data_IF_595693220114
#
_entry.id   IF_595693220114
#
_cell.length_a   1.000
_cell.length_b   1.000
_cell.length_c   1.000
_cell.angle_alpha   90.00
_cell.angle_beta   90.00
_cell.angle_gamma   90.00
#
_symmetry.space_group_name_H-M   'P 1'
#
loop_
_entity.id
_entity.type
_entity.pdbx_description
1 polymer ?
#
# COMPACT_ATOMS: atom_id res chain seq x y z
N UNK A 1 -21.53 -12.54 8.36
CA UNK A 1 -21.66 -12.46 6.60
C UNK A 1 -23.24 -12.04 6.12
N UNK A 2 -24.17 -13.19 6.60
CA UNK A 2 -25.60 -12.94 6.08
C UNK A 2 -26.50 -11.73 6.41
N UNK A 3 -26.43 -11.56 7.73
CA UNK A 3 -26.68 -10.84 7.90
C UNK A 3 -26.26 -8.76 7.66
N UNK A 4 -24.96 -8.88 7.13
CA UNK A 4 -24.49 -7.73 6.51
C UNK A 4 -24.69 -7.46 5.26
N UNK A 5 -24.94 -8.83 4.88
CA UNK A 5 -25.47 -8.62 3.17
C UNK A 5 -26.85 -8.35 3.41
N UNK A 6 -27.89 -8.55 4.25
CA UNK A 6 -29.21 -8.39 3.80
C UNK A 6 -29.18 -6.62 4.32
N UNK A 7 -28.89 -6.29 5.44
CA UNK A 7 -28.62 -4.92 5.96
C UNK A 7 -28.04 -3.97 4.31
N UNK A 8 -26.83 -4.17 4.23
CA UNK A 8 -25.90 -3.89 3.09
C UNK A 8 -27.22 -3.58 1.53
N UNK A 9 -28.07 -4.15 1.57
CA UNK A 9 -29.05 -4.60 0.28
C UNK A 9 -30.26 -3.20 0.69
N UNK A 10 -30.78 -3.67 1.83
CA UNK A 10 -31.77 -2.54 2.40
C UNK A 10 -30.91 -1.40 2.19
N UNK A 11 -30.10 -0.97 2.83
CA UNK A 11 -29.26 0.63 2.43
C UNK A 11 -29.48 1.06 1.03
N UNK A 12 -29.67 0.27 0.06
CA UNK A 12 -29.97 1.22 -1.43
C UNK A 12 -31.11 0.39 -1.63
N UNK A 13 -32.15 0.41 -1.02
CA UNK A 13 -33.48 0.20 -1.14
C UNK A 13 -33.90 1.30 -1.52
N UNK A 14 -34.94 1.33 -2.33
CA UNK A 14 -35.49 2.42 -2.93
C UNK A 14 -36.76 3.52 -2.09
N UNK A 15 -36.38 4.61 -1.80
CA UNK A 15 -37.17 5.45 -0.76
C UNK A 15 -38.59 5.87 -1.42
N UNK A 16 -39.81 6.37 -0.38
CA UNK A 16 -40.86 6.91 -0.86
C UNK A 16 -41.09 8.31 -1.68
N UNK A 17 -41.28 8.69 -2.91
CA UNK A 17 -42.32 10.01 -3.24
C UNK A 17 -40.72 10.98 -3.29
N UNK A 18 -40.35 11.77 -1.81
CA UNK A 18 -39.26 12.78 -2.07
C UNK A 18 -38.01 12.60 -1.51
N UNK A 19 -37.95 11.03 -1.20
CA UNK A 19 -36.37 10.52 -0.66
C UNK A 19 -35.82 9.37 -1.32
N UNK A 20 -34.63 9.66 -2.09
CA UNK A 20 -33.73 8.27 -2.93
C UNK A 20 -33.76 7.16 -2.33
N UNK A 21 -33.50 7.10 -1.19
CA UNK A 21 -33.39 5.67 -0.48
C UNK A 21 -34.62 5.75 0.85
N UNK A 22 -34.77 4.00 1.14
CA UNK A 22 -35.53 4.36 2.35
C UNK A 22 -34.92 4.57 3.47
N UNK A 23 -33.73 4.34 3.73
CA UNK A 23 -33.38 4.73 4.89
C UNK A 23 -32.61 6.79 4.74
N UNK A 24 -33.14 7.19 5.43
CA UNK A 24 -31.91 8.72 5.50
C UNK A 24 -30.70 8.55 5.98
N UNK A 25 -30.01 9.71 5.66
CA UNK A 25 -28.44 9.28 6.25
C UNK A 25 -27.82 9.51 7.47
N UNK A 26 -29.53 10.07 8.66
CA UNK A 26 -29.15 9.72 10.22
C UNK A 26 -29.41 8.46 10.61
N UNK A 27 -30.41 7.75 10.07
CA UNK A 27 -30.53 6.34 9.83
C UNK A 27 -29.96 5.34 9.54
N UNK A 28 -29.29 4.99 8.03
CA UNK A 28 -28.25 4.74 7.73
C UNK A 28 -27.26 4.92 9.14
N UNK A 29 -26.30 6.17 9.68
CA UNK A 29 -25.47 6.25 10.08
C UNK A 29 -25.40 4.95 11.68
N UNK A 30 -26.82 5.90 12.23
CA UNK A 30 -27.29 4.75 13.22
C UNK A 30 -26.82 2.73 12.83
N UNK A 31 -27.53 2.61 12.10
CA UNK A 31 -27.37 1.24 11.01
C UNK A 31 -26.12 0.61 10.96
N UNK A 32 -25.06 1.61 10.84
CA UNK A 32 -23.62 1.25 9.88
C UNK A 32 -22.89 1.48 11.76
N UNK A 33 -23.30 1.75 12.65
CA UNK A 33 -22.51 1.99 13.94
C UNK A 33 -22.86 0.78 14.99
N UNK A 34 -24.39 0.18 14.50
CA UNK A 34 -24.83 -0.95 14.98
C UNK A 34 -24.34 -2.03 14.51
N UNK A 35 -24.41 -2.41 13.27
CA UNK A 35 -23.62 -3.17 12.78
C UNK A 35 -22.12 -3.73 12.34
N UNK A 36 -21.22 -2.48 12.14
CA UNK A 36 -19.83 -2.33 12.01
C UNK A 36 -18.92 -1.75 12.97
N UNK A 37 -19.59 -1.33 14.34
CA UNK A 37 -19.33 -0.83 15.55
C UNK A 37 -18.24 -2.06 16.54
N UNK A 38 -18.87 -3.37 16.24
CA UNK A 38 -18.48 -4.39 17.15
C UNK A 38 -17.44 -4.81 16.36
N UNK A 39 -15.77 -5.17 16.26
CA UNK A 39 -14.31 -5.48 16.00
C UNK A 39 -14.30 -4.99 15.00
N UNK A 40 -13.14 -5.89 14.16
CA UNK A 40 -12.73 -5.51 13.03
C UNK A 40 -13.29 -6.51 12.15
N UNK A 41 -13.51 -6.23 10.85
CA UNK A 41 -13.87 -7.51 9.88
C UNK A 41 -12.80 -8.48 9.29
N UNK A 42 -12.80 -9.41 9.47
CA UNK A 42 -11.46 -10.51 8.97
C UNK A 42 -11.56 -10.59 7.10
N UNK A 43 -10.67 -10.82 6.80
CA UNK A 43 -10.71 -11.18 5.16
C UNK A 43 -11.71 -12.42 4.79
N UNK A 44 -11.68 -13.38 6.04
CA UNK A 44 -12.92 -14.62 5.63
C UNK A 44 -14.60 -14.35 5.36
N UNK A 45 -14.61 -13.37 6.64
CA UNK A 45 -15.95 -12.64 6.61
C UNK A 45 -16.19 -11.82 4.94
N UNK A 46 -15.34 -11.27 4.92
CA UNK A 46 -15.34 -10.19 3.99
C UNK A 46 -15.66 -10.51 2.20
N UNK A 47 -14.81 -11.67 1.93
CA UNK A 47 -14.66 -12.83 1.31
C UNK A 47 -16.24 -13.42 0.97
N UNK A 48 -16.46 -14.24 1.85
CA UNK A 48 -17.93 -14.77 1.95
C UNK A 48 -18.90 -13.44 1.79
N UNK A 49 -18.96 -12.43 2.54
CA UNK A 49 -20.02 -11.37 2.24
C UNK A 49 -20.02 -10.85 0.64
N UNK A 50 -19.09 -10.10 -0.04
CA UNK A 50 -18.80 -10.46 -1.15
C UNK A 50 -19.09 -11.43 -2.25
N UNK A 51 -19.18 -12.66 -1.97
CA UNK A 51 -19.53 -13.68 -2.76
C UNK A 51 -21.26 -13.40 -3.05
N UNK A 52 -21.71 -13.63 -1.39
CA UNK A 52 -23.13 -13.83 -1.22
C UNK A 52 -23.41 -12.34 -1.74
N UNK A 53 -23.04 -10.92 -1.76
CA UNK A 53 -23.62 -9.38 -2.93
C UNK A 53 -23.63 -10.06 -4.29
N UNK A 54 -22.44 -10.41 -4.83
CA UNK A 54 -22.20 -10.58 -5.80
C UNK A 54 -23.06 -11.84 -6.61
N UNK A 55 -23.96 -13.05 -5.84
CA UNK A 55 -24.42 -13.56 -6.18
C UNK A 55 -26.48 -13.42 -6.17
N UNK A 56 -26.34 -12.22 -5.89
CA UNK A 56 -27.70 -11.42 -5.39
C UNK A 56 -28.25 -10.43 -6.50
N UNK A 57 -29.33 -10.35 -6.62
CA UNK A 57 -30.28 -9.64 -8.01
C UNK A 57 -30.72 -8.13 -7.20
N UNK A 58 -30.75 -8.04 -5.95
CA UNK A 58 -31.04 -6.96 -4.98
C UNK A 58 -29.55 -5.95 -4.87
N UNK A 59 -28.25 -6.74 -5.00
CA UNK A 59 -27.46 -5.86 -5.18
C UNK A 59 -27.44 -4.91 -5.64
N UNK A 60 -26.81 -3.38 -5.33
CA UNK A 60 -26.80 -2.03 -6.09
C UNK A 60 -25.59 -1.52 -5.73
N UNK A 61 -24.02 -1.94 -6.63
CA UNK A 61 -23.01 -1.81 -5.86
C UNK A 61 -21.96 0.02 -5.90
N UNK A 62 -23.24 0.51 -6.86
CA UNK A 62 -22.74 1.76 -6.90
C UNK A 62 -23.52 2.83 -6.21
N UNK A 63 -24.76 2.74 -6.03
CA UNK A 63 -25.53 3.23 -4.61
C UNK A 63 -24.62 2.80 -3.32
N UNK A 64 -24.72 1.87 -3.24
CA UNK A 64 -23.92 1.26 -1.79
C UNK A 64 -22.49 2.01 -1.68
N UNK A 65 -22.10 2.15 -2.72
CA UNK A 65 -20.38 2.89 -2.91
C UNK A 65 -20.58 4.31 -1.95
N UNK A 66 -21.54 4.84 -3.37
CA UNK A 66 -22.08 6.40 -3.01
C UNK A 66 -22.19 6.77 -1.07
N UNK A 67 -23.32 5.52 -0.94
CA UNK A 67 -23.72 6.16 0.79
C UNK A 67 -22.29 5.83 1.78
N UNK A 68 -22.22 4.49 1.55
CA UNK A 68 -20.76 4.19 2.17
C UNK A 68 -19.56 5.44 1.99
N UNK A 69 -19.22 5.89 1.15
CA UNK A 69 -17.84 6.90 0.88
C UNK A 69 -18.70 8.32 1.06
N UNK A 70 -19.83 8.66 1.32
CA UNK A 70 -20.42 9.88 2.12
C UNK A 70 -20.00 9.84 3.83
N UNK A 71 -20.66 8.49 4.67
CA UNK A 71 -20.56 8.53 5.74
C UNK A 71 -18.78 8.27 6.35
N UNK A 72 -18.03 7.76 5.48
CA UNK A 72 -16.45 7.55 5.44
C UNK A 72 -16.14 9.03 5.80
N UNK A 73 -16.50 10.04 4.62
CA UNK A 73 -15.84 11.27 4.60
C UNK A 73 -16.34 11.83 5.78
N UNK A 74 -17.44 11.71 6.08
CA UNK A 74 -17.46 12.64 7.41
C UNK A 74 -17.57 12.31 8.72
N UNK A 75 -17.33 10.71 8.65
CA UNK A 75 -16.38 10.01 10.06
C UNK A 75 -14.90 10.29 9.79
N UNK A 76 -14.48 10.22 8.55
CA UNK A 76 -12.90 11.51 8.52
C UNK A 76 -12.97 12.45 9.35
N UNK A 77 -14.32 13.02 8.82
CA UNK A 77 -14.45 15.13 9.26
C UNK A 77 -14.40 14.97 10.97
N UNK A 78 -14.33 13.67 11.35
CA UNK A 78 -14.89 13.79 12.96
C UNK A 78 -16.59 14.11 13.20
N UNK A 79 -17.16 13.99 12.39
CA UNK A 79 -18.59 14.33 12.47
C UNK A 79 -19.07 13.43 13.58
N UNK A 80 -19.17 12.01 13.84
CA UNK A 80 -19.94 11.50 14.59
C UNK A 80 -19.16 11.24 16.15
N UNK A 81 -17.65 11.56 16.19
CA UNK A 81 -17.21 11.98 17.85
C UNK A 81 -17.16 12.56 18.32
N UNK A 82 -17.22 13.74 17.67
CA UNK A 82 -17.07 14.92 18.12
C UNK A 82 -18.24 15.78 18.55
N UNK A 83 -19.49 15.65 18.26
CA UNK A 83 -20.76 15.81 18.67
C UNK A 83 -20.61 15.93 20.30
N UNK A 84 -21.41 16.74 20.95
CA UNK A 84 -21.78 16.59 22.15
C UNK A 84 -22.79 15.48 22.86
N UNK A 85 -23.29 14.95 24.11
CA UNK A 85 -24.22 14.34 24.44
C UNK A 85 -25.24 13.94 23.72
N UNK A 86 -25.28 12.63 23.36
CA UNK A 86 -26.18 11.44 22.46
C UNK A 86 -24.81 11.21 21.29
N UNK A 87 -23.89 11.39 20.92
CA UNK A 87 -22.88 11.22 19.96
C UNK A 87 -23.31 9.96 19.01
N UNK A 88 -23.47 8.86 18.39
CA UNK A 88 -23.77 7.65 18.12
C UNK A 88 -22.62 6.71 18.58
N UNK A 89 -21.47 6.71 18.75
CA UNK A 89 -20.56 5.70 19.15
C UNK A 89 -20.79 5.76 20.66
N UNK A 90 -21.47 6.52 21.66
CA UNK A 90 -21.90 6.29 22.73
C UNK A 90 -23.30 6.06 22.52
N UNK A 91 -23.87 6.04 22.02
CA UNK A 91 -25.16 5.30 22.20
C UNK A 91 -24.97 3.96 21.82
N UNK A 92 -24.42 3.35 20.78
CA UNK A 92 -24.55 2.15 20.73
C UNK A 92 -23.46 1.44 21.39
N UNK A 93 -22.26 2.45 22.50
CA UNK A 93 -21.81 1.56 23.42
C UNK A 93 -22.21 1.27 24.22
N UNK A 94 -23.96 2.22 24.21
CA UNK A 94 -24.35 1.76 25.91
C UNK A 94 -25.45 0.59 25.36
N UNK A 95 -25.77 0.38 24.20
CA UNK A 95 -26.12 -1.10 23.45
C UNK A 95 -25.65 -1.87 23.48
N UNK A 96 -23.91 -1.88 23.89
CA UNK A 96 -23.42 -3.03 23.33
C UNK A 96 -23.10 -3.36 24.77
N UNK A 97 -23.03 -2.62 25.43
CA UNK A 97 -22.94 -2.93 27.17
C UNK A 97 -24.23 -3.92 27.79
N UNK A 98 -25.33 -3.59 27.44
CA UNK A 98 -26.33 -4.28 27.66
C UNK A 98 -26.70 -5.65 26.96
N UNK A 99 -25.75 -6.02 26.01
CA UNK A 99 -25.88 -6.84 25.48
C UNK A 99 -24.55 -7.95 26.07
N UNK A 100 -23.69 -7.50 27.45
CA UNK A 100 -22.61 -8.08 27.84
C UNK A 100 -21.30 -7.60 27.05
N UNK A 101 -21.07 -6.39 25.77
CA UNK A 101 -20.04 -6.18 25.45
C UNK A 101 -19.48 -5.45 25.60
N UNK A 102 -18.26 -5.38 26.20
CA UNK A 102 -17.42 -4.36 26.61
C UNK A 102 -16.29 -3.75 25.62
N UNK A 103 -16.72 -2.74 25.47
CA UNK A 103 -16.38 -1.76 24.04
C UNK A 103 -16.13 -0.41 24.52
N UNK A 104 -15.43 0.21 24.83
CA UNK A 104 -15.21 2.04 24.65
C UNK A 104 -15.49 2.89 23.36
N UNK A 105 -15.93 3.85 23.42
CA UNK A 105 -16.33 4.69 22.66
C UNK A 105 -15.51 4.77 21.48
N UNK A 106 -14.46 5.09 21.50
CA UNK A 106 -13.48 5.01 20.51
C UNK A 106 -13.20 4.18 19.74
N UNK A 107 -12.90 2.94 20.57
CA UNK A 107 -13.00 1.65 20.20
C UNK A 107 -14.38 1.46 18.99
N UNK A 108 -15.28 1.54 19.28
CA UNK A 108 -16.73 1.17 18.70
C UNK A 108 -16.20 2.61 17.29
N UNK A 109 -15.88 3.52 17.42
CA UNK A 109 -15.66 4.26 16.52
C UNK A 109 -14.85 3.90 15.08
N UNK A 110 -13.49 3.90 16.22
CA UNK A 110 -12.57 3.04 14.76
C UNK A 110 -13.27 1.79 14.42
N UNK A 111 -13.44 0.71 15.51
CA UNK A 111 -14.02 -0.19 14.32
C UNK A 111 -14.75 0.25 13.51
N UNK A 112 -16.10 1.10 13.45
CA UNK A 112 -17.34 1.15 12.40
C UNK A 112 -16.38 2.03 11.27
N UNK A 113 -15.63 3.03 11.26
CA UNK A 113 -14.94 3.45 10.30
C UNK A 113 -13.98 3.21 9.48
N UNK A 114 -13.22 2.13 10.11
CA UNK A 114 -12.30 1.05 9.70
C UNK A 114 -12.92 -0.06 8.79
N UNK A 115 -13.98 -0.36 9.17
CA UNK A 115 -14.63 -1.41 8.61
C UNK A 115 -15.99 -0.77 7.41
N UNK A 116 -15.88 0.25 7.19
CA UNK A 116 -16.68 1.29 5.99
C UNK A 116 -15.61 0.86 4.91
N UNK A 117 -14.13 1.55 5.53
CA UNK A 117 -13.39 1.69 4.88
C UNK A 117 -12.67 -0.07 3.92
N UNK A 118 -12.95 -0.81 4.59
CA UNK A 118 -12.52 -2.11 4.10
C UNK A 118 -13.76 -2.53 2.95
N UNK A 119 -15.10 -2.36 3.53
CA UNK A 119 -16.28 -2.02 2.17
C UNK A 119 -16.19 -1.50 1.13
N UNK A 120 -15.29 -0.24 0.89
CA UNK A 120 -15.21 0.58 0.32
C UNK A 120 -13.73 -0.03 -0.74
N UNK A 121 -12.79 -0.83 0.00
CA UNK A 121 -11.52 -1.11 -0.78
C UNK A 121 -11.99 -2.36 -1.66
N UNK A 122 -13.06 -3.21 -0.59
CA UNK A 122 -13.67 -4.44 -1.70
C UNK A 122 -14.68 -4.27 -2.72
N UNK A 123 -15.88 -2.98 -2.80
CA UNK A 123 -16.61 -2.47 -3.77
C UNK A 123 -15.36 -2.15 -4.80
N UNK A 124 -14.55 -1.37 -4.50
CA UNK A 124 -13.73 -0.83 -5.52
C UNK A 124 -12.68 -2.07 -5.99
N UNK A 125 -12.49 -3.12 -5.61
CA UNK A 125 -11.72 -4.38 -5.89
C UNK A 125 -12.82 -4.88 -6.58
N UNK A 126 -14.00 -5.34 -6.31
CA UNK A 126 -15.14 -5.82 -6.96
C UNK A 126 -15.47 -5.18 -8.56
N UNK A 127 -15.62 -3.55 -8.61
CA UNK A 127 -15.58 -2.62 -9.83
C UNK A 127 -14.40 -3.12 -10.50
N UNK A 128 -13.26 -3.39 -9.96
CA UNK A 128 -12.17 -3.12 -11.04
C UNK A 128 -12.04 -4.16 -12.06
N UNK A 129 -12.89 -5.74 -11.60
CA UNK A 129 -13.05 -7.06 -12.11
C UNK A 129 -13.75 -6.61 -13.27
N UNK A 130 -14.54 -5.51 -13.40
CA UNK A 130 -15.84 -5.55 -14.21
C UNK A 130 -16.15 -3.89 -14.87
N UNK A 131 -15.90 -4.52 -16.38
CA UNK A 131 -16.26 -3.33 -17.48
C UNK A 131 -17.25 -2.27 -17.35
N UNK A 132 -18.33 -2.71 -16.73
CA UNK A 132 -19.60 -2.10 -16.33
C UNK A 132 -19.48 -1.00 -15.04
N UNK A 133 -18.47 -1.76 -14.02
CA UNK A 133 -18.76 -0.81 -13.00
C UNK A 133 -17.42 -0.27 -12.75
N UNK A 134 -16.17 -0.40 -13.58
CA UNK A 134 -15.02 0.32 -13.32
C UNK A 134 -14.61 1.52 -12.96
N UNK A 135 -15.76 2.27 -14.16
CA UNK A 135 -15.27 3.99 -13.96
C UNK A 135 -16.49 4.89 -12.82
N UNK A 136 -17.56 3.87 -12.35
CA UNK A 136 -18.57 4.34 -11.29
C UNK A 136 -17.71 4.33 -9.72
N UNK A 137 -17.04 2.90 -9.91
CA UNK A 137 -16.57 2.56 -8.67
C UNK A 137 -15.34 2.85 -8.05
N UNK A 138 -14.67 3.93 -8.21
CA UNK A 138 -13.49 4.44 -7.80
C UNK A 138 -13.20 5.04 -6.03
N UNK A 139 -12.88 3.76 -4.97
CA UNK A 139 -12.29 4.56 -4.03
C UNK A 139 -11.06 5.22 -3.47
N UNK A 140 -10.94 6.37 -3.38
CA UNK A 140 -9.48 6.87 -3.01
C UNK A 140 -9.75 7.17 -1.28
N UNK A 141 -8.90 6.67 -0.55
CA UNK A 141 -9.26 6.76 1.06
C UNK A 141 -8.73 8.26 1.27
N UNK A 142 -7.82 9.31 0.46
CA UNK A 142 -7.43 9.95 0.48
C UNK A 142 -7.96 11.39 -0.02
N UNK A 143 -8.62 10.53 -0.71
CA UNK A 143 -9.78 11.22 -2.41
C UNK A 143 -8.79 11.70 -3.31
N UNK A 144 -9.24 11.78 -4.27
CA UNK A 144 -9.11 11.97 -5.75
C UNK A 144 -7.58 12.80 -5.87
N UNK A 145 -6.33 12.22 -6.05
CA UNK A 145 -5.12 13.14 -5.81
C UNK A 145 -5.35 14.13 -7.11
N UNK A 146 -4.68 15.20 -6.40
CA UNK A 146 -4.90 16.52 -7.55
C UNK A 146 -6.06 17.10 -7.74
N UNK A 147 -7.19 16.93 -6.79
CA UNK A 147 -8.21 17.37 -6.80
C UNK A 147 -8.36 18.67 -5.59
N UNK A 148 -9.92 19.50 -5.35
CA UNK A 148 -9.55 20.13 -4.20
C UNK A 148 -10.13 18.98 -2.84
N UNK A 149 -10.99 17.91 -2.99
CA UNK A 149 -11.11 16.85 -2.26
C UNK A 149 -9.81 16.34 -2.10
N UNK A 150 -8.78 16.40 -2.21
CA UNK A 150 -7.81 15.54 -1.79
C UNK A 150 -7.11 15.94 -0.36
N UNK A 151 -7.28 15.05 0.60
CA UNK A 151 -6.43 14.90 2.14
C UNK A 151 -5.42 14.06 1.68
N UNK A 152 -3.59 14.14 1.50
CA UNK A 152 -2.88 13.43 2.08
C UNK A 152 -2.45 12.75 2.90
N UNK A 153 -2.84 14.06 4.22
CA UNK A 153 -3.17 13.06 5.36
C UNK A 153 -4.20 12.34 6.42
N UNK A 154 -5.32 12.56 5.59
CA UNK A 154 -6.17 11.66 5.71
C UNK A 154 -5.79 10.26 6.60
N UNK A 155 -5.41 9.43 5.78
CA UNK A 155 -5.14 8.10 6.09
C UNK A 155 -4.24 8.00 7.10
N UNK A 156 -2.89 8.90 7.44
CA UNK A 156 -2.05 8.97 8.39
C UNK A 156 -2.65 9.37 9.90
N UNK A 157 -3.74 10.37 9.77
CA UNK A 157 -4.37 11.08 10.43
C UNK A 157 -5.34 9.11 11.21
N UNK A 158 -5.85 8.28 10.45
CA UNK A 158 -6.73 7.45 10.39
C UNK A 158 -6.07 6.47 10.95
N UNK A 159 -4.64 5.93 10.81
CA UNK A 159 -4.16 5.23 11.51
C UNK A 159 -3.47 6.01 12.88
N UNK A 160 -3.16 6.60 13.32
CA UNK A 160 -3.02 7.24 14.61
C UNK A 160 -3.73 7.60 15.07
N UNK A 161 -4.92 7.81 14.82
CA UNK A 161 -6.37 7.47 15.34
C UNK A 161 -6.70 6.02 16.22
N UNK A 162 -6.20 5.13 15.17
CA UNK A 162 -6.58 3.75 15.25
C UNK A 162 -5.43 3.39 16.29
N UNK A 163 -4.41 3.75 16.57
CA UNK A 163 -3.89 3.75 17.83
C UNK A 163 -4.64 3.22 18.98
N UNK A 164 -5.42 4.19 19.21
CA UNK A 164 -6.03 4.19 20.65
C UNK A 164 -6.45 2.43 20.91
N UNK A 165 -6.46 1.60 20.09
CA UNK A 165 -7.16 0.05 20.47
C UNK A 165 -5.56 -0.63 20.21
N UNK A 166 -4.55 -0.14 19.96
CA UNK A 166 -3.16 -0.81 20.22
C UNK A 166 -2.29 -0.06 19.05
N UNK A 167 -0.99 -0.16 19.22
CA UNK A 167 0.01 0.17 18.29
C UNK A 167 -0.08 -0.15 17.25
N UNK A 168 -0.79 -1.54 16.66
CA UNK A 168 -0.92 -2.21 15.30
C UNK A 168 -2.43 -2.17 15.01
N UNK A 169 -3.31 -1.42 15.82
CA UNK A 169 -4.65 -1.10 15.62
C UNK A 169 -5.43 -1.22 14.12
N UNK A 170 -4.64 -0.29 13.15
CA UNK A 170 -4.95 -0.07 11.58
C UNK A 170 -4.68 -1.35 11.01
N UNK A 171 -3.68 -1.86 11.72
CA UNK A 171 -3.14 -2.87 10.52
C UNK A 171 -3.41 -4.71 11.17
N UNK A 172 -4.08 -4.34 12.26
CA UNK A 172 -5.19 -5.53 12.44
C UNK A 172 -5.99 -5.94 11.62
N UNK A 173 -6.62 -4.69 11.49
CA UNK A 173 -8.53 -4.63 11.00
C UNK A 173 -8.32 -4.21 9.42
N UNK A 174 -7.52 -3.35 9.06
CA UNK A 174 -7.53 -2.96 7.64
C UNK A 174 -6.61 -3.51 6.52
N UNK A 175 -4.93 -3.85 7.30
CA UNK A 175 -3.67 -4.17 6.67
C UNK A 175 -3.99 -5.39 6.04
N UNK A 176 -4.67 -6.25 6.35
CA UNK A 176 -5.25 -7.43 5.51
C UNK A 176 -5.69 -6.48 3.73
N UNK A 177 -6.56 -5.73 3.82
CA UNK A 177 -7.41 -4.97 2.81
C UNK A 177 -6.63 -3.85 1.60
N UNK A 178 -5.49 -4.31 1.74
CA UNK A 178 -4.94 -2.84 1.23
C UNK A 178 -4.53 -3.06 -0.37
N UNK A 179 -4.88 -4.45 -0.66
CA UNK A 179 -4.34 -5.04 -2.15
C UNK A 179 -5.26 -4.27 -3.01
N UNK A 180 -4.45 -4.00 -4.11
CA UNK A 180 -4.94 -2.74 -5.24
C UNK A 180 -5.78 -1.36 -4.89
N UNK A 181 -5.42 -0.75 -3.34
CA UNK A 181 -6.08 0.42 -2.75
C UNK A 181 -5.35 1.23 -3.48
N UNK A 182 -5.86 2.75 -3.93
CA UNK A 182 -5.76 3.79 -4.61
C UNK A 182 -5.34 4.75 -3.48
N UNK A 183 -3.85 5.01 -3.40
CA UNK A 183 -3.04 5.61 -2.32
C UNK A 183 -2.31 6.45 -2.94
N UNK A 184 -2.23 6.99 -4.01
CA UNK A 184 -1.24 7.85 -4.77
C UNK A 184 -1.14 9.43 -3.74
N UNK A 185 -0.09 9.59 -3.79
CA UNK A 185 0.21 10.87 -3.16
C UNK A 185 -0.13 10.96 -1.73
N UNK A 186 -0.70 9.97 -1.09
CA UNK A 186 -0.81 9.54 0.86
C UNK A 186 0.44 9.85 1.12
N UNK A 187 0.18 10.58 2.70
CA UNK A 187 1.24 10.76 3.60
C UNK A 187 0.97 9.35 4.57
N UNK A 188 2.28 8.41 4.11
CA UNK A 188 2.14 7.35 5.06
C UNK A 188 3.44 7.73 6.09
N UNK A 189 4.14 8.59 5.48
CA UNK A 189 5.57 8.45 6.94
C UNK A 189 5.62 7.96 8.18
N UNK A 190 7.01 7.52 8.41
CA UNK A 190 6.76 7.16 9.96
C UNK A 190 5.37 5.82 9.92
N UNK A 191 4.71 4.95 9.89
CA UNK A 191 3.57 4.54 10.01
C UNK A 191 4.36 3.61 10.33
N UNK A 192 3.89 2.12 10.53
CA UNK A 192 4.27 0.76 10.86
C UNK A 192 2.87 0.11 9.86
N UNK A 193 3.63 -0.49 8.92
CA UNK A 193 2.75 -1.22 7.33
C UNK A 193 3.98 -2.57 7.69
N UNK A 194 4.31 -3.24 8.54
CA UNK A 194 4.66 -4.35 8.56
C UNK A 194 3.93 -5.87 8.19
N UNK A 195 4.29 -6.26 6.90
CA UNK A 195 3.67 -7.30 6.64
C UNK A 195 2.01 -7.26 5.68
N UNK A 196 1.92 -5.76 5.84
CA UNK A 196 1.32 -5.61 5.26
C UNK A 196 0.94 -5.93 3.60
N UNK A 197 -0.66 -5.85 3.14
CA UNK A 197 -1.10 -6.46 1.82
C UNK A 197 -1.16 -4.98 1.11
N UNK A 198 -0.24 -5.00 0.44
CA UNK A 198 -0.54 -3.49 -0.70
C UNK A 198 -0.08 -3.92 -2.41
N UNK A 199 0.08 -5.65 -2.68
CA UNK A 199 -0.25 -6.02 -3.93
C UNK A 199 -0.74 -5.31 -4.75
N UNK A 200 -0.80 -4.98 -5.94
CA UNK A 200 -1.10 -4.34 -6.98
C UNK A 200 -1.70 -2.53 -6.45
N UNK A 201 -1.23 -2.24 -5.21
CA UNK A 201 -1.51 -0.90 -4.74
C UNK A 201 -1.31 0.39 -5.38
N UNK A 202 -1.62 1.64 -5.59
CA UNK A 202 -1.15 2.72 -6.28
C UNK A 202 -0.74 3.74 -5.31
N UNK A 203 0.53 3.74 -5.07
CA UNK A 203 1.23 4.50 -4.22
C UNK A 203 2.57 5.25 -4.70
N UNK A 204 2.00 5.85 -6.32
CA UNK A 204 2.77 6.90 -6.67
C UNK A 204 2.84 7.97 -6.43
N UNK A 205 3.85 8.72 -6.22
CA UNK A 205 4.24 9.63 -5.76
C UNK A 205 3.70 9.83 -3.85
N UNK A 206 3.18 9.03 -3.24
CA UNK A 206 3.02 8.67 -1.72
C UNK A 206 3.76 9.46 -1.17
N UNK A 207 3.96 9.71 0.26
CA UNK A 207 4.92 10.18 0.96
C UNK A 207 5.33 8.58 2.03
N UNK A 208 6.44 8.33 1.70
CA UNK A 208 6.08 6.69 2.19
C UNK A 208 7.69 6.67 3.37
N UNK A 209 8.57 7.63 3.57
CA UNK A 209 9.57 8.43 4.36
C UNK A 209 9.56 7.25 5.83
N UNK A 210 10.66 6.86 6.25
CA UNK A 210 10.79 5.81 7.70
C UNK A 210 9.57 5.17 8.16
N UNK A 211 8.61 5.33 7.00
CA UNK A 211 7.60 3.43 7.05
C UNK A 211 7.97 2.56 7.18
N UNK A 212 7.47 1.54 7.66
CA UNK A 212 7.81 0.25 8.41
C UNK A 212 7.01 -0.65 7.30
N UNK A 213 8.03 -1.51 6.18
CA UNK A 213 7.53 -2.55 5.34
C UNK A 213 8.17 -3.36 5.04
N UNK A 214 8.71 -3.85 6.70
CA UNK A 214 9.28 -5.05 6.71
C UNK A 214 8.12 -6.08 6.66
N UNK A 215 8.84 -7.39 6.03
CA UNK A 215 8.02 -8.88 5.68
C UNK A 215 6.55 -8.30 4.46
N UNK A 216 6.53 -6.71 4.14
CA UNK A 216 5.17 -6.48 3.61
C UNK A 216 4.86 -6.90 2.21
N UNK A 217 3.79 -7.14 1.75
CA UNK A 217 3.85 -7.17 0.24
C UNK A 217 3.49 -6.18 -1.03
N UNK A 218 4.47 -5.94 -1.44
CA UNK A 218 4.36 -4.64 -2.44
C UNK A 218 4.40 -5.08 -3.94
N UNK A 219 4.25 -6.79 -4.48
CA UNK A 219 4.07 -7.21 -5.51
C UNK A 219 3.15 -6.29 -6.21
N UNK A 220 3.97 -6.21 -7.97
CA UNK A 220 3.04 -5.19 -8.53
C UNK A 220 2.86 -3.65 -8.20
N UNK A 221 3.11 -3.47 -6.89
CA UNK A 221 2.61 -1.88 -6.79
C UNK A 221 3.35 -0.77 -7.92
N UNK A 222 2.10 0.03 -7.90
CA UNK A 222 2.86 1.68 -8.69
C UNK A 222 3.58 2.30 -7.26
N UNK A 223 4.54 2.46 -7.17
CA UNK A 223 5.67 3.34 -6.66
C UNK A 223 6.02 4.78 -7.52
N UNK A 224 5.77 4.88 -8.30
CA UNK A 224 6.70 5.88 -9.26
C UNK A 224 6.82 7.18 -8.45
N UNK A 225 7.77 7.58 -8.30
CA UNK A 225 8.04 8.93 -7.73
C UNK A 225 7.66 9.18 -6.34
N UNK A 226 7.58 8.05 -5.54
CA UNK A 226 6.95 8.13 -3.94
C UNK A 226 8.37 8.51 -3.47
N UNK A 227 8.54 8.62 -2.51
CA UNK A 227 9.52 8.74 -1.07
C UNK A 227 9.20 8.11 -0.02
N UNK A 228 10.73 6.64 -0.25
CA UNK A 228 10.65 5.84 0.36
C UNK A 228 11.87 6.19 1.12
N UNK A 229 12.30 7.20 1.45
CA UNK A 229 13.90 7.75 2.17
C UNK A 229 13.64 6.98 3.02
N UNK A 230 14.96 6.63 3.68
CA UNK A 230 14.77 6.00 5.21
C UNK A 230 14.02 4.85 5.17
N UNK A 231 13.20 4.38 4.47
CA UNK A 231 12.10 2.91 5.02
C UNK A 231 12.90 1.68 5.28
N UNK A 232 11.94 1.45 6.06
CA UNK A 232 12.23 -0.49 6.40
C UNK A 232 11.58 -1.20 5.47
N UNK A 233 12.02 -1.67 4.33
CA UNK A 233 11.62 -2.89 3.53
C UNK A 233 12.12 -4.23 3.42
N UNK A 234 13.08 -4.64 4.50
CA UNK A 234 13.59 -5.82 4.93
C UNK A 234 12.38 -6.95 4.59
N UNK A 235 12.92 -7.62 3.94
CA UNK A 235 12.11 -9.08 3.26
C UNK A 235 10.97 -8.72 2.80
N UNK A 236 10.62 -7.33 2.41
CA UNK A 236 9.57 -7.35 1.40
C UNK A 236 9.31 -7.68 0.27
N UNK A 237 8.37 -8.37 -0.74
CA UNK A 237 8.12 -7.98 -1.66
C UNK A 237 7.95 -7.54 -2.21
N UNK A 238 8.73 -6.81 -3.42
CA UNK A 238 8.67 -5.62 -4.54
C UNK A 238 8.62 -6.21 -5.96
N UNK A 239 8.48 -7.67 -5.96
CA UNK A 239 8.80 -8.21 -7.66
C UNK A 239 7.69 -7.49 -8.09
N UNK A 240 8.07 -6.75 -9.57
CA UNK A 240 7.42 -6.53 -10.48
C UNK A 240 6.80 -5.23 -10.04
N UNK A 241 7.45 -4.87 -9.03
CA UNK A 241 6.65 -3.32 -8.71
C UNK A 241 7.43 -1.96 -9.62
N UNK A 242 6.87 -0.61 -9.85
CA UNK A 242 7.14 0.40 -10.32
C UNK A 242 7.39 1.08 -9.66
N UNK A 243 8.81 0.97 -9.02
CA UNK A 243 9.54 1.89 -8.66
C UNK A 243 10.37 3.23 -9.05
N UNK A 244 9.89 3.26 -10.44
CA UNK A 244 10.67 4.41 -11.23
C UNK A 244 10.70 5.82 -10.91
N UNK A 245 11.78 6.08 -10.94
CA UNK A 245 12.20 7.41 -10.10
C UNK A 245 11.86 7.84 -8.91
N UNK A 246 11.27 6.48 -7.56
CA UNK A 246 11.30 6.84 -6.61
C UNK A 246 12.52 6.98 -5.70
N UNK A 247 12.26 7.62 -4.54
CA UNK A 247 13.61 7.70 -3.35
C UNK A 247 13.79 6.97 -3.15
N UNK A 248 14.57 6.13 -2.25
CA UNK A 248 14.65 4.93 -1.93
C UNK A 248 16.48 4.98 -1.33
N UNK A 249 16.65 6.44 -1.07
CA UNK A 249 17.67 6.78 -0.27
C UNK A 249 18.26 6.55 1.03
N UNK A 250 19.14 6.10 1.81
CA UNK A 250 19.22 5.21 2.53
C UNK A 250 17.80 4.04 2.98
N UNK A 251 17.23 3.98 2.20
CA UNK A 251 16.37 2.38 2.74
C UNK A 251 17.49 1.47 3.26
N UNK A 252 16.22 0.42 4.16
CA UNK A 252 16.94 -0.85 4.53
C UNK A 252 15.83 -1.61 3.43
N UNK A 253 16.91 -2.13 2.34
CA UNK A 253 15.61 -3.42 1.39
C UNK A 253 16.55 -4.69 1.67
N UNK A 254 17.57 -5.17 2.34
CA UNK A 254 18.19 -6.23 2.76
C UNK A 254 17.17 -7.28 2.68
N UNK A 255 17.49 -8.46 1.98
CA UNK A 255 16.98 -9.43 2.00
C UNK A 255 15.53 -9.27 0.95
N UNK A 256 14.81 -8.49 0.65
CA UNK A 256 13.76 -7.86 -0.73
C UNK A 256 13.65 -8.72 -1.58
N UNK A 257 12.80 -8.95 -2.21
CA UNK A 257 12.50 -9.26 -3.59
C UNK A 257 11.99 -7.97 -4.23
N UNK A 258 13.41 -8.24 -5.08
CA UNK A 258 12.55 -6.79 -6.92
C UNK A 258 12.83 -7.44 -7.91
N UNK A 259 12.76 -8.74 -8.29
CA UNK A 259 12.66 -9.24 -9.11
C UNK A 259 11.87 -8.55 -10.18
N UNK A 260 12.25 -8.26 -11.62
CA UNK A 260 11.83 -7.99 -12.42
C UNK A 260 11.08 -6.61 -12.41
N UNK A 261 11.57 -6.09 -11.14
CA UNK A 261 11.06 -4.77 -10.79
C UNK A 261 11.70 -3.37 -11.63
N UNK A 262 10.63 -2.19 -11.75
CA UNK A 262 11.02 -0.88 -12.40
C UNK A 262 12.06 -0.18 -11.64
N UNK A 263 13.18 0.04 -11.62
CA UNK A 263 13.87 1.08 -10.62
C UNK A 263 14.69 2.15 -11.99
N UNK A 264 14.22 2.04 -12.86
CA UNK A 264 14.45 3.17 -13.54
C UNK A 264 14.59 4.78 -13.03
N UNK A 265 15.82 5.33 -12.89
CA UNK A 265 16.15 6.61 -12.45
C UNK A 265 15.44 6.73 -10.85
N UNK A 266 15.32 5.65 -10.44
CA UNK A 266 15.28 5.62 -8.65
C UNK A 266 16.52 6.13 -8.16
N UNK A 267 16.64 6.87 -6.71
CA UNK A 267 17.91 7.25 -6.22
C UNK A 267 17.40 5.66 -5.14
N UNK A 268 18.93 5.80 -4.82
CA UNK A 268 19.27 4.28 -3.85
C UNK A 268 20.70 4.47 -2.99
N UNK A 269 21.14 5.49 -3.54
CA UNK A 269 22.41 6.36 -2.82
C UNK A 269 22.05 5.65 -1.00
N UNK A 270 23.06 4.88 -0.72
CA UNK A 270 23.62 4.56 0.64
C UNK A 270 22.25 3.41 0.97
N UNK A 271 21.78 2.74 0.28
CA UNK A 271 20.60 2.21 0.60
C UNK A 271 21.28 0.72 0.94
N UNK A 272 20.59 0.14 1.31
CA UNK A 272 21.35 -1.37 1.85
C UNK A 272 20.96 -2.42 1.10
N UNK A 273 20.95 -3.14 0.42
CA UNK A 273 20.32 -3.87 -0.83
C UNK A 273 21.18 -5.47 -0.15
N UNK A 274 21.80 -5.71 0.67
CA UNK A 274 22.16 -7.09 1.33
C UNK A 274 21.51 -8.24 0.77
N UNK A 275 22.49 -9.07 -0.16
CA UNK A 275 20.97 -10.51 -0.26
C UNK A 275 19.68 -10.03 -0.70
N UNK A 276 19.56 -8.69 -1.27
CA UNK A 276 18.07 -8.30 -2.59
C UNK A 276 18.82 -9.42 -3.60
N UNK A 277 17.29 -9.81 -3.95
CA UNK A 277 16.81 -10.51 -5.23
C UNK A 277 16.41 -9.25 -6.39
N UNK A 278 17.37 -9.12 -7.02
CA UNK A 278 17.05 -8.27 -8.46
C UNK A 278 17.13 -8.61 -9.63
N UNK A 279 17.13 -9.87 -9.52
CA UNK A 279 17.30 -10.40 -11.14
C UNK A 279 16.10 -10.07 -12.15
N UNK A 280 16.77 -9.75 -13.23
CA UNK A 280 15.93 -8.76 -14.57
C UNK A 280 15.37 -7.61 -14.08
N UNK A 281 15.79 -7.05 -12.97
CA UNK A 281 15.20 -5.73 -12.49
C UNK A 281 15.45 -4.79 -13.57
N UNK A 282 14.83 -3.44 -13.68
CA UNK A 282 15.16 -2.35 -14.79
C UNK A 282 16.19 -1.42 -13.88
N UNK A 283 17.48 -1.19 -13.80
CA UNK A 283 17.75 -0.15 -12.85
C UNK A 283 18.92 0.93 -14.09
N UNK A 284 17.79 0.78 -14.61
CA UNK A 284 18.75 1.87 -16.22
C UNK A 284 18.71 3.34 -15.22
N UNK A 285 19.80 4.01 -15.53
CA UNK A 285 20.08 5.85 -14.75
C UNK A 285 19.88 5.59 -13.30
N UNK A 286 19.70 4.27 -12.67
CA UNK A 286 19.54 4.25 -11.28
C UNK A 286 21.15 5.01 -10.50
N UNK A 287 20.61 5.76 -9.43
CA UNK A 287 21.22 6.30 -8.32
C UNK A 287 22.31 5.39 -6.87
N UNK A 288 23.29 4.56 -7.50
CA UNK A 288 23.50 3.48 -6.88
C UNK A 288 25.00 3.78 -5.13
N UNK A 289 24.97 5.39 -5.42
CA UNK A 289 26.04 5.86 -4.99
C UNK A 289 26.51 5.42 -3.25
N UNK A 290 27.56 4.59 -3.02
CA UNK A 290 27.94 4.14 -1.64
C UNK A 290 26.24 2.86 -0.93
N UNK A 291 25.90 2.60 -2.21
CA UNK A 291 24.81 1.62 -1.59
C UNK A 291 25.60 0.36 -1.40
N UNK A 292 24.95 -0.67 -0.49
CA UNK A 292 25.07 -2.00 0.43
C UNK A 292 25.17 -3.22 -0.88
N UNK A 293 25.45 -3.75 -1.77
CA UNK A 293 24.47 -4.57 -2.85
C UNK A 293 25.72 -6.21 -2.65
N UNK A 294 25.81 -6.53 -0.98
CA UNK A 294 26.59 -7.48 -0.78
C UNK A 294 25.79 -8.78 -0.84
N UNK A 295 26.50 -9.63 -1.81
CA UNK A 295 25.68 -10.78 -1.89
C UNK A 295 24.55 -10.66 -2.27
N UNK A 296 24.13 -9.33 -3.29
CA UNK A 296 22.81 -8.98 -3.87
C UNK A 296 22.81 -10.18 -5.12
N UNK A 297 21.58 -10.86 -5.91
CA UNK A 297 21.38 -11.34 -7.12
C UNK A 297 20.90 -9.93 -8.41
N UNK A 298 21.52 -9.70 -8.77
CA UNK A 298 21.79 -8.58 -10.13
C UNK A 298 21.33 -9.77 -11.56
N UNK A 299 21.52 -10.64 -11.69
CA UNK A 299 21.32 -11.57 -12.91
C UNK A 299 20.69 -11.12 -13.98
N UNK A 300 20.82 -10.60 -14.96
CA UNK A 300 20.01 -10.32 -16.33
C UNK A 300 19.44 -8.66 -15.75
N UNK A 301 20.16 -8.18 -14.89
CA UNK A 301 19.80 -6.93 -14.97
C UNK A 301 20.19 -5.90 -15.79
N UNK A 302 19.34 -4.53 -15.79
CA UNK A 302 19.66 -3.58 -16.79
C UNK A 302 20.17 -2.16 -15.92
N UNK A 303 21.25 -2.14 -15.94
CA UNK A 303 21.97 -1.44 -14.77
C UNK A 303 22.93 -0.02 -16.21
N UNK A 304 22.30 0.26 -17.43
CA UNK A 304 22.44 1.14 -18.26
C UNK A 304 22.21 2.61 -18.05
N UNK A 305 23.68 2.85 -17.93
CA UNK A 305 23.59 4.06 -17.46
C UNK A 305 23.69 4.71 -15.94
N UNK A 306 23.80 3.68 -14.67
CA UNK A 306 23.33 3.45 -13.59
C UNK A 306 24.99 4.38 -12.71
N UNK A 307 24.69 5.02 -12.00
CA UNK A 307 25.74 5.29 -11.20
C UNK A 307 26.17 4.23 -9.81
N UNK A 308 27.14 3.35 -9.54
CA UNK A 308 27.43 2.58 -9.11
C UNK A 308 28.85 3.30 -8.02
N UNK A 309 28.91 4.04 -8.22
CA UNK A 309 29.90 4.30 -7.56
C UNK A 309 30.09 4.78 -6.16
N UNK A 310 31.16 3.84 -5.19
CA UNK A 310 31.50 3.30 -4.05
C UNK A 310 30.92 2.50 -3.82
N UNK A 311 30.17 1.40 -4.53
CA UNK A 311 29.16 0.44 -4.35
C UNK A 311 29.77 -0.45 -3.80
N UNK A 312 29.21 -1.29 -2.83
CA UNK A 312 29.87 -2.88 -2.27
C UNK A 312 29.25 -3.63 -3.03
N UNK A 313 29.74 -4.53 -4.10
CA UNK A 313 29.38 -5.71 -4.94
C UNK A 313 30.03 -6.92 -4.56
N UNK A 314 30.10 -6.89 -3.25
CA UNK A 314 31.15 -8.35 -2.61
C UNK A 314 30.04 -9.44 -3.20
N UNK A 315 30.93 -10.46 -3.25
CA UNK A 315 29.89 -11.57 -3.40
C UNK A 315 28.54 -11.28 -3.98
N UNK A 316 28.13 -10.49 -4.87
CA UNK A 316 27.08 -9.98 -5.81
C UNK A 316 27.20 -10.86 -6.70
N UNK A 317 25.87 -11.53 -7.70
CA UNK A 317 25.96 -11.62 -8.92
C UNK A 317 25.11 -10.62 -9.93
N UNK A 318 26.37 -10.66 -10.76
CA UNK A 318 26.03 -9.60 -11.68
C UNK A 318 26.22 -10.68 -13.54
N UNK A 319 25.91 -11.57 -13.48
CA UNK A 319 25.85 -12.89 -14.36
C UNK A 319 24.74 -11.99 -15.77
N UNK A 320 25.43 -12.13 -16.65
CA UNK A 320 24.17 -11.55 -17.94
C UNK A 320 24.01 -10.09 -17.46
N UNK A 321 24.21 -9.46 -16.55
CA UNK A 321 23.68 -7.58 -16.27
C UNK A 321 24.23 -7.41 -17.60
N UNK A 322 23.97 -5.62 -17.93
CA UNK A 322 23.89 -4.89 -18.75
C UNK A 322 24.53 -3.73 -17.82
N UNK A 323 25.80 -3.42 -18.71
CA UNK A 323 26.88 -2.46 -17.54
C UNK A 323 26.84 -1.36 -18.85
N UNK A 324 25.84 -1.14 -19.99
CA UNK A 324 26.61 0.21 -21.22
C UNK A 324 26.49 1.84 -20.23
N UNK A 325 27.79 2.40 -20.44
CA UNK A 325 27.55 3.43 -19.50
C UNK A 325 27.26 3.94 -18.11
N UNK A 326 27.66 3.01 -17.61
CA UNK A 326 27.14 2.38 -16.14
C UNK A 326 28.82 3.35 -15.35
N UNK A 327 28.79 3.70 -14.71
CA UNK A 327 30.07 4.40 -13.59
C UNK A 327 30.04 3.31 -12.38
N UNK A 328 31.28 2.59 -12.22
CA UNK A 328 31.97 1.95 -11.96
C UNK A 328 33.12 2.44 -10.76
N UNK A 329 32.89 3.52 -10.45
CA UNK A 329 34.26 4.24 -9.88
C UNK A 329 34.53 3.67 -8.52
N UNK A 330 35.53 3.20 -8.30
CA UNK A 330 35.79 3.09 -6.77
C UNK A 330 34.90 2.04 -5.98
N UNK A 331 34.00 0.88 -6.64
CA UNK A 331 33.58 -0.24 -6.42
C UNK A 331 34.37 -1.23 -5.59
N UNK A 332 33.71 -1.40 -4.65
CA UNK A 332 34.64 -2.83 -3.76
C UNK A 332 33.73 -4.18 -4.45
N UNK A 333 34.73 -4.97 -4.73
CA UNK A 333 34.32 -6.28 -5.07
C UNK A 333 35.01 -7.42 -4.68
N UNK A 334 35.38 -8.83 -4.73
CA UNK A 334 36.12 -10.02 -4.65
C UNK A 334 35.51 -10.90 -5.27
N UNK A 335 36.53 -11.92 -4.94
CA UNK A 335 36.72 -13.07 -5.80
C UNK A 335 34.89 -13.82 -5.89
N UNK A 336 34.12 -13.77 -4.40
CA UNK A 336 33.08 -14.48 -4.94
C UNK A 336 31.84 -13.78 -5.66
N UNK A 337 32.55 -12.64 -6.25
CA UNK A 337 31.60 -11.18 -7.13
C UNK A 337 31.33 -11.80 -8.55
N UNK A 338 30.05 -12.40 -9.01
CA UNK A 338 30.36 -13.07 -10.21
C UNK A 338 29.77 -12.40 -11.38
N UNK A 339 31.01 -12.18 -12.36
CA UNK A 339 30.98 -11.49 -13.39
C UNK A 339 30.63 -12.45 -14.81
N UNK A 340 29.79 -13.09 -14.73
CA UNK A 340 29.76 -14.19 -16.13
C UNK A 340 28.89 -13.31 -17.58
N UNK A 341 29.51 -13.47 -18.63
CA UNK A 341 28.50 -12.34 -19.82
C UNK A 341 28.15 -10.97 -19.64
N UNK A 342 28.91 -10.77 -18.99
CA UNK A 342 28.33 -9.12 -18.78
C UNK A 342 28.37 -8.15 -19.70
N UNK A 343 27.05 -7.51 -20.54
CA UNK A 343 27.10 -6.88 -21.26
C UNK A 343 27.56 -5.07 -21.12
N UNK A 344 27.89 -4.69 -22.19
CA UNK A 344 27.99 -2.86 -22.19
C UNK A 344 29.66 -2.92 -21.81
N UNK A 345 30.35 -3.66 -21.32
CA UNK A 345 31.85 -3.28 -20.71
C UNK A 345 32.80 -1.92 -21.29
N UNK A 346 32.45 -2.60 -22.98
CA UNK A 346 33.04 -1.62 -23.65
C UNK A 346 32.94 -0.16 -23.46
N UNK A 347 31.99 0.29 -23.13
CA UNK A 347 31.55 1.69 -22.88
C UNK A 347 31.23 2.33 -21.23
N UNK A 348 31.31 1.28 -20.50
CA UNK A 348 31.52 1.15 -18.86
C UNK A 348 32.61 2.28 -18.59
N UNK A 349 32.08 3.46 -17.67
CA UNK A 349 32.93 4.31 -16.96
C UNK A 349 33.45 3.56 -16.36
N UNK A 350 34.97 4.04 -15.92
CA UNK A 350 35.92 4.31 -14.86
C UNK A 350 35.61 2.56 -14.25
N UNK A 351 35.44 1.83 -15.00
CA UNK A 351 35.94 0.02 -14.55
C UNK A 351 37.31 0.24 -14.10
N UNK A 352 37.46 -0.35 -12.44
CA UNK A 352 38.77 -0.75 -12.09
C UNK A 352 39.78 -2.04 -13.00
N UNK A 353 41.08 -1.52 -13.14
CA UNK A 353 41.96 -1.67 -14.18
C UNK A 353 42.29 -3.35 -13.41
N UNK A 354 41.88 -4.08 -12.61
CA UNK A 354 42.23 -5.01 -11.90
C UNK A 354 40.70 -5.99 -12.15
N UNK A 355 39.86 -4.97 -12.65
CA UNK A 355 38.57 -5.63 -12.66
C UNK A 355 38.58 -6.32 -14.35
N UNK A 356 39.30 -5.08 -15.03
CA UNK A 356 39.41 -5.62 -16.56
C UNK A 356 40.58 -6.37 -16.75
N UNK A 357 41.08 -6.75 -16.39
CA UNK A 357 41.80 -7.65 -16.19
C UNK A 357 41.48 -9.14 -15.96
N UNK A 358 40.45 -9.31 -15.18
CA UNK A 358 39.65 -10.43 -14.83
C UNK A 358 38.33 -11.08 -15.99
N UNK A 359 38.57 -9.54 -16.37
CA UNK A 359 37.14 -9.67 -17.74
C UNK A 359 37.52 -10.32 -18.78
N UNK A 360 39.28 -9.89 -19.29
CA UNK A 360 39.44 -10.00 -20.23
C UNK A 360 40.52 -11.29 -20.50
#
# INVERSE_FOLDING_TARGET
AERLKENLEEWTAGGRKRHKFYLDDEQLAEEIYDLLGYGGLTPEIVDYLMALLAASKEFRPVELFERLEDFYLRWCDGEFIDLPENALPLETTRRFKELGIQLGQRQVDIYTGLNVMILLLELHRYALSRDDLRDQIIFHPCGQYDTEGFDETRLLCIISYSNCIGIDGFFKIAGGFLRGANLRGANLSDTNLRGANFSSANLSSANLSSANFSSANLSFAKLSRANLNSANLNSANLSLANLSAADLSAADLSAADLNHANLNRADLGRADLRGTYLRGANLRCAYLRAANLNRANLSDANLRGADLRGTDLRGADLSDAYLRDANLQNIIWNNETQWKNIRGLKTTINVPITLKQKLD
#
